data_IF_022489815949
#
_entry.id   IF_022489815949
#
_cell.length_a   1.000
_cell.length_b   1.000
_cell.length_c   1.000
_cell.angle_alpha   90.00
_cell.angle_beta   90.00
_cell.angle_gamma   90.00
#
_symmetry.space_group_name_H-M   'P 1'
#
loop_
_entity.id
_entity.type
_entity.pdbx_description
1 polymer ?
#
# COMPACT_ATOMS: atom_id res chain seq x y z
N UNK A 1 -11.64 -14.25 -34.98
CA UNK A 1 -10.29 -13.45 -34.62
C UNK A 1 -10.58 -13.24 -32.88
N UNK A 2 -9.53 -13.63 -32.23
CA UNK A 2 -10.01 -13.57 -30.69
C UNK A 2 -9.74 -12.61 -30.16
N UNK A 3 -10.69 -12.18 -29.10
CA UNK A 3 -10.76 -10.96 -28.07
C UNK A 3 -9.83 -10.92 -27.10
N UNK A 4 -8.39 -11.50 -27.34
CA UNK A 4 -7.58 -11.55 -26.47
C UNK A 4 -6.14 -10.96 -26.72
N UNK A 5 -6.55 -9.55 -26.95
CA UNK A 5 -5.42 -8.84 -27.83
C UNK A 5 -4.98 -7.45 -26.84
N UNK A 6 -5.80 -7.02 -26.32
CA UNK A 6 -5.93 -5.78 -25.66
C UNK A 6 -5.63 -6.31 -24.17
N UNK A 7 -4.80 -7.44 -23.06
CA UNK A 7 -4.95 -8.10 -22.35
C UNK A 7 -3.28 -7.18 -21.70
N UNK A 8 -3.23 -6.64 -21.21
CA UNK A 8 -2.29 -5.80 -20.13
C UNK A 8 -0.71 -6.21 -20.52
N UNK A 9 -0.23 -5.30 -21.96
CA UNK A 9 0.91 -5.19 -22.11
C UNK A 9 1.34 -4.17 -21.28
N UNK A 10 0.72 -3.47 -20.06
CA UNK A 10 1.79 -2.87 -19.29
C UNK A 10 2.10 -3.37 -18.12
N UNK A 11 2.67 -4.67 -17.33
CA UNK A 11 3.10 -5.05 -16.41
C UNK A 11 4.70 -4.84 -16.66
N UNK A 12 5.16 -4.47 -17.77
CA UNK A 12 6.88 -4.41 -17.57
C UNK A 12 7.31 -3.24 -18.11
N UNK A 13 6.90 -1.84 -18.35
CA UNK A 13 7.44 -0.80 -18.02
C UNK A 13 7.99 0.15 -16.69
N UNK A 14 7.47 -0.07 -15.86
CA UNK A 14 7.55 0.59 -14.94
C UNK A 14 8.37 -0.02 -13.72
N UNK A 15 8.93 -1.31 -13.39
CA UNK A 15 9.86 -1.97 -12.67
C UNK A 15 11.01 -1.32 -12.78
N UNK A 16 10.97 0.20 -12.24
CA UNK A 16 12.21 0.55 -12.03
C UNK A 16 12.49 0.26 -10.79
N UNK A 17 14.02 -0.26 -10.44
CA UNK A 17 14.59 -1.11 -9.46
C UNK A 17 14.33 -0.58 -7.90
N UNK A 18 15.78 0.34 -7.28
CA UNK A 18 15.30 0.20 -5.89
C UNK A 18 15.05 1.36 -5.97
N UNK A 19 13.93 2.02 -5.18
CA UNK A 19 13.45 3.33 -4.70
C UNK A 19 14.14 4.03 -3.36
N UNK A 20 14.69 5.75 -3.34
CA UNK A 20 15.44 6.10 -2.42
C UNK A 20 13.98 6.27 -1.46
N UNK A 21 13.95 6.12 -0.03
CA UNK A 21 13.34 6.37 1.08
C UNK A 21 13.37 7.67 1.54
N UNK A 22 13.21 8.58 1.65
CA UNK A 22 13.24 9.83 2.34
C UNK A 22 12.79 9.89 3.74
N UNK A 23 13.30 10.28 4.80
CA UNK A 23 12.99 9.77 6.19
C UNK A 23 12.70 11.30 6.36
N UNK A 24 12.95 12.11 6.39
CA UNK A 24 12.51 13.57 6.64
C UNK A 24 11.65 14.29 5.98
N UNK A 25 10.73 14.11 5.07
CA UNK A 25 9.94 15.04 4.18
C UNK A 25 9.54 15.88 6.04
N UNK A 26 9.42 17.04 5.32
CA UNK A 26 8.26 17.93 5.92
C UNK A 26 7.55 18.69 5.66
N UNK A 27 7.10 17.51 4.68
CA UNK A 27 5.26 18.04 3.40
C UNK A 27 4.26 18.27 4.43
N UNK A 28 3.29 18.90 4.25
CA UNK A 28 2.18 19.01 5.17
C UNK A 28 1.25 18.32 4.49
N UNK A 29 0.01 17.55 5.01
CA UNK A 29 -1.19 17.06 4.09
C UNK A 29 -1.86 17.65 3.03
N UNK A 30 -2.27 18.90 3.45
CA UNK A 30 -2.54 19.90 2.55
C UNK A 30 -1.37 20.12 1.41
N UNK A 31 0.30 20.45 1.09
CA UNK A 31 0.51 20.74 0.15
C UNK A 31 0.70 18.52 -0.93
N UNK A 32 0.53 17.89 0.15
CA UNK A 32 0.61 16.28 -0.17
C UNK A 32 -0.23 16.18 -1.24
N UNK A 33 -1.74 16.65 -0.76
CA UNK A 33 -2.61 16.66 -1.80
C UNK A 33 -2.98 17.22 -2.69
N UNK A 34 -2.58 18.39 -2.60
CA UNK A 34 -2.33 19.55 -3.37
C UNK A 34 -1.15 18.85 -4.73
N UNK A 35 -1.01 18.34 -4.72
CA UNK A 35 0.78 17.71 -5.38
C UNK A 35 -0.17 15.87 -6.01
N UNK A 36 -0.89 15.80 -5.50
CA UNK A 36 -1.53 14.17 -6.27
C UNK A 36 -3.15 14.80 -6.87
N UNK A 37 -3.67 15.49 -7.60
CA UNK A 37 -4.66 16.05 -8.03
C UNK A 37 -5.30 14.64 -8.56
N UNK A 38 -4.92 13.78 -8.92
CA UNK A 38 -5.50 12.83 -9.80
C UNK A 38 -5.85 11.28 -8.55
N UNK A 39 -5.92 12.06 -7.15
CA UNK A 39 -6.33 11.28 -6.38
C UNK A 39 -8.06 11.48 -5.75
N UNK A 40 -8.75 10.84 -6.15
CA UNK A 40 -10.43 11.15 -5.83
C UNK A 40 -10.29 11.20 -4.43
N UNK A 41 -11.44 11.82 -3.57
CA UNK A 41 -11.96 11.84 -2.48
C UNK A 41 -11.72 10.29 -1.18
N UNK A 42 -11.35 10.45 -0.66
CA UNK A 42 -11.03 9.63 0.69
C UNK A 42 -9.23 8.91 -0.09
N UNK A 43 -8.81 9.26 -0.88
CA UNK A 43 -7.38 8.64 -1.13
C UNK A 43 -7.50 7.49 -2.18
N UNK A 44 -8.58 7.55 -3.04
CA UNK A 44 -8.81 6.19 -3.89
C UNK A 44 -7.73 6.83 -5.05
N UNK A 45 -7.45 5.85 -5.87
CA UNK A 45 -6.60 5.89 -7.25
C UNK A 45 -6.94 5.04 -8.06
N UNK A 46 -7.31 5.13 -9.26
CA UNK A 46 -6.83 4.39 -10.62
C UNK A 46 -6.31 4.97 -11.61
N UNK A 47 -5.86 3.63 -12.31
CA UNK A 47 -5.31 4.32 -13.75
C UNK A 47 -5.97 4.71 -14.61
N UNK A 48 -6.17 5.89 -15.55
CA UNK A 48 -7.30 6.36 -16.63
C UNK A 48 -6.97 6.01 -18.00
N UNK A 49 -5.80 5.12 -18.33
CA UNK A 49 -5.59 4.63 -19.19
C UNK A 49 -5.80 2.92 -19.59
N UNK A 50 -5.85 2.51 -18.42
CA UNK A 50 -6.18 1.15 -18.32
C UNK A 50 -7.45 0.35 -17.58
N UNK A 51 -7.75 -0.55 -17.83
CA UNK A 51 -8.42 -0.88 -16.00
C UNK A 51 -7.62 -1.94 -15.49
N UNK A 52 -7.14 -1.55 -14.33
CA UNK A 52 -6.50 -2.81 -13.61
C UNK A 52 -7.25 -3.77 -13.01
N UNK A 53 -6.49 -5.07 -13.40
CA UNK A 53 -7.56 -6.57 -13.04
C UNK A 53 -7.02 -6.39 -11.04
N UNK A 54 -5.80 -5.43 -10.49
CA UNK A 54 -6.39 -5.26 -8.78
C UNK A 54 -6.38 -4.33 -8.21
N UNK A 55 -7.81 -4.71 -7.64
CA UNK A 55 -8.82 -3.84 -7.10
C UNK A 55 -8.45 -3.66 -5.19
N UNK A 56 -7.51 -3.12 -4.59
CA UNK A 56 -6.89 -3.29 -3.43
C UNK A 56 -6.94 -2.06 -2.49
N UNK A 57 -7.41 -2.54 -1.54
CA UNK A 57 -7.76 -1.79 -0.19
C UNK A 57 -6.31 -1.85 0.59
N UNK A 58 -5.57 -1.28 0.62
CA UNK A 58 -4.54 -0.80 1.86
C UNK A 58 -4.98 -0.46 3.13
N UNK A 59 -4.99 -1.20 3.91
CA UNK A 59 -5.66 -1.29 5.61
C UNK A 59 -4.38 -0.80 6.78
N UNK A 60 -4.24 0.37 7.00
CA UNK A 60 -2.96 0.98 7.92
C UNK A 60 -3.69 1.52 9.61
N UNK A 61 -3.34 0.02 10.72
CA UNK A 61 -3.77 0.93 11.77
C UNK A 61 -3.27 1.72 12.24
N UNK A 62 -3.45 2.51 12.77
CA UNK A 62 -2.96 3.88 13.53
C UNK A 62 -3.42 4.37 14.63
N UNK A 63 -2.45 4.96 15.29
CA UNK A 63 -2.60 6.12 16.19
C UNK A 63 -1.36 7.12 16.61
N UNK A 64 -1.79 8.45 17.05
CA UNK A 64 -1.23 9.10 17.06
C UNK A 64 0.30 8.83 16.56
N UNK A 65 0.89 8.95 15.25
CA UNK A 65 2.07 8.66 14.69
C UNK A 65 2.01 9.43 13.47
N UNK A 66 1.82 10.90 13.14
CA UNK A 66 1.05 11.89 12.03
C UNK A 66 2.87 11.93 11.77
N UNK A 67 3.74 12.21 11.99
CA UNK A 67 5.05 12.06 11.09
C UNK A 67 5.45 10.88 10.41
N UNK A 68 4.79 9.63 10.73
CA UNK A 68 5.04 8.81 10.23
C UNK A 68 3.91 8.19 9.31
N UNK A 69 2.85 8.90 9.28
CA UNK A 69 1.73 9.14 7.91
C UNK A 69 2.25 9.75 7.13
N UNK A 70 2.38 10.79 7.62
CA UNK A 70 3.23 11.86 6.34
C UNK A 70 4.35 11.63 5.82
N UNK A 71 4.96 10.50 6.00
CA UNK A 71 6.32 10.19 5.53
C UNK A 71 5.48 9.14 4.54
N UNK A 72 4.30 8.21 4.94
CA UNK A 72 3.48 6.82 4.69
C UNK A 72 3.05 7.19 2.91
N UNK A 73 2.41 8.77 3.12
CA UNK A 73 1.36 8.68 2.23
C UNK A 73 2.12 9.16 0.88
N UNK A 74 3.12 10.06 1.15
CA UNK A 74 4.55 10.79 0.21
C UNK A 74 4.80 9.47 -0.76
N UNK A 75 5.64 8.47 -0.18
CA UNK A 75 6.08 7.50 -0.24
C UNK A 75 4.82 6.78 -1.41
N UNK A 76 3.78 6.05 -0.77
CA UNK A 76 3.39 5.19 -1.14
C UNK A 76 1.87 5.83 -2.17
N UNK A 77 1.73 6.58 -2.39
CA UNK A 77 0.91 7.35 -3.25
C UNK A 77 1.12 6.95 -4.57
N UNK A 78 2.58 7.27 -4.92
CA UNK A 78 3.34 7.58 -6.00
C UNK A 78 4.15 6.05 -6.45
N UNK A 79 4.56 4.94 -5.20
CA UNK A 79 4.54 3.51 -5.65
C UNK A 79 3.52 2.98 -5.56
N UNK A 80 2.26 2.82 -5.15
CA UNK A 80 1.24 2.43 -5.68
C UNK A 80 0.56 2.47 -7.02
N UNK A 81 0.89 3.84 -8.00
CA UNK A 81 0.53 4.60 -8.82
C UNK A 81 1.16 4.11 -9.85
N UNK A 82 2.66 3.92 -9.92
CA UNK A 82 3.06 3.23 -10.97
C UNK A 82 2.97 1.67 -10.82
N UNK A 83 2.35 0.89 -9.99
CA UNK A 83 1.88 -0.43 -10.13
C UNK A 83 0.80 -0.57 -10.57
N UNK A 84 0.20 0.73 -11.08
CA UNK A 84 -1.39 0.43 -12.34
C UNK A 84 -2.17 0.11 -11.31
N UNK A 85 -2.26 0.16 -9.95
CA UNK A 85 -3.28 -0.49 -9.30
C UNK A 85 -4.56 0.51 -8.96
N UNK A 86 -5.83 -0.43 -8.95
CA UNK A 86 -6.94 0.31 -8.18
C UNK A 86 -7.04 0.36 -6.72
N UNK A 87 -6.91 1.56 -6.39
CA UNK A 87 -6.42 1.16 -5.10
C UNK A 87 -7.01 2.33 -4.28
N UNK A 88 -7.13 1.79 -2.92
CA UNK A 88 -7.84 2.98 -1.66
C UNK A 88 -7.05 2.61 -0.33
N UNK A 89 -6.43 3.71 0.36
CA UNK A 89 -5.67 3.83 1.82
C UNK A 89 -7.16 3.74 2.95
N UNK A 90 -6.47 2.94 3.63
CA UNK A 90 -7.66 3.02 4.63
C UNK A 90 -6.90 3.20 5.83
N UNK A 91 -6.63 5.13 6.40
CA UNK A 91 -6.02 4.91 8.26
C UNK A 91 -7.23 4.50 9.24
N UNK A 92 -6.78 3.23 9.55
CA UNK A 92 -7.93 3.05 10.75
C UNK A 92 -7.42 3.14 12.30
N UNK A 93 -7.93 4.54 12.67
CA UNK A 93 -7.12 5.73 13.49
C UNK A 93 -7.83 4.38 15.04
N UNK A 94 -6.54 4.50 15.99
CA UNK A 94 -7.86 3.87 17.91
C UNK A 94 -7.85 4.77 18.63
N UNK A 95 -8.95 5.11 18.74
CA UNK A 95 -9.29 6.23 19.56
C UNK A 95 -8.60 5.55 21.33
N UNK A 96 -7.93 6.98 21.96
CA UNK A 96 -7.46 6.36 23.15
C UNK A 96 -8.39 6.53 24.55
N UNK A 97 -8.40 5.91 25.41
CA UNK A 97 -7.35 5.42 25.72
C UNK A 97 -6.61 4.09 26.32
N UNK A 98 -7.25 3.30 25.20
CA UNK A 98 -7.38 2.14 25.27
C UNK A 98 -5.93 1.32 24.91
N UNK A 99 -5.13 0.64 24.83
CA UNK A 99 -4.11 -0.45 25.06
C UNK A 99 -4.62 -0.23 23.36
N UNK A 100 -3.48 -0.16 22.54
CA UNK A 100 -3.62 -0.76 20.81
C UNK A 100 -3.68 -1.85 20.56
N UNK A 101 -4.63 -1.89 19.45
CA UNK A 101 -5.00 -3.32 18.87
C UNK A 101 -4.77 -3.40 17.68
N UNK A 102 -3.54 -3.62 17.26
CA UNK A 102 -3.15 -3.65 15.81
C UNK A 102 -4.12 -4.57 14.65
N UNK A 103 -4.30 -5.70 15.25
CA UNK A 103 -5.04 -6.83 14.77
C UNK A 103 -6.43 -6.90 14.86
N UNK A 104 -6.95 -6.23 15.63
CA UNK A 104 -8.53 -5.78 15.85
C UNK A 104 -8.59 -4.26 14.77
N UNK A 105 -7.59 -3.73 14.23
CA UNK A 105 -7.83 -2.33 13.65
C UNK A 105 -7.89 -2.34 11.91
N UNK A 106 -7.00 -3.76 12.01
CA UNK A 106 -6.96 -4.44 10.75
C UNK A 106 -8.57 -4.98 10.04
N UNK A 107 -8.72 -5.93 11.13
CA UNK A 107 -10.51 -6.22 10.98
C UNK A 107 -11.43 -5.59 10.37
N UNK A 108 -11.11 -4.27 11.32
CA UNK A 108 -12.24 -3.30 11.70
C UNK A 108 -12.23 -2.66 9.75
N UNK A 109 -10.68 -1.99 9.72
CA UNK A 109 -10.24 -1.61 8.22
C UNK A 109 -11.19 -2.72 6.93
N UNK A 110 -10.50 -3.92 7.20
CA UNK A 110 -11.46 -4.98 6.33
C UNK A 110 -12.89 -5.12 6.20
N UNK A 111 -13.65 -4.92 7.34
CA UNK A 111 -14.47 -4.84 7.28
C UNK A 111 -15.14 -3.44 6.82
N UNK A 112 -14.56 -2.10 7.09
CA UNK A 112 -15.40 -0.57 6.27
C UNK A 112 -14.72 -0.54 5.22
N UNK A 113 -13.60 -0.99 4.44
CA UNK A 113 -13.47 -0.78 3.35
C UNK A 113 -14.42 -1.84 1.92
N UNK A 114 -14.56 -3.00 2.74
CA UNK A 114 -15.38 -3.62 2.02
C UNK A 114 -17.49 -3.01 1.82
N UNK A 115 -17.37 -2.19 2.67
CA UNK A 115 -18.96 -1.66 2.35
C UNK A 115 -18.96 -0.14 1.42
N UNK A 116 -17.60 0.12 1.50
CA UNK A 116 -17.10 0.84 0.01
C UNK A 116 -17.48 1.12 -1.17
N UNK A 117 -16.57 -0.67 -1.36
CA UNK A 117 -16.19 -1.56 -2.73
C UNK A 117 -16.25 -2.89 -2.30
N UNK A 118 -16.18 -3.04 -3.93
CA UNK A 118 -15.59 -4.77 -3.79
C UNK A 118 -14.21 -5.07 -4.05
N UNK A 119 -13.41 -4.87 -3.35
CA UNK A 119 -12.04 -4.74 -3.39
C UNK A 119 -11.76 -6.57 -3.38
N UNK A 120 -10.92 -6.80 -4.46
CA UNK A 120 -10.33 -8.29 -5.02
C UNK A 120 -9.29 -8.46 -3.89
N UNK A 121 -8.15 -7.33 -2.87
CA UNK A 121 -7.22 -7.93 -2.50
C UNK A 121 -7.20 -6.64 -1.40
N UNK A 122 -6.42 -7.71 -0.17
CA UNK A 122 -6.40 -6.91 1.36
C UNK A 122 -5.26 -6.79 1.58
N UNK A 123 -4.17 -5.53 1.69
CA UNK A 123 -2.64 -5.47 2.37
C UNK A 123 -2.96 -4.81 3.72
N UNK A 124 -2.51 -5.64 4.40
CA UNK A 124 -2.48 -4.96 6.08
C UNK A 124 -1.09 -4.74 5.92
N UNK A 125 -0.75 -2.90 6.39
CA UNK A 125 0.41 -2.58 6.37
C UNK A 125 0.60 -1.72 7.49
N UNK A 126 2.07 -1.84 8.08
CA UNK A 126 2.02 -0.44 9.06
C UNK A 126 2.56 0.83 8.65
N UNK A 127 2.29 1.64 9.23
CA UNK A 127 2.11 3.21 9.11
C UNK A 127 3.60 3.51 8.84
N UNK A 128 4.74 2.97 8.87
CA UNK A 128 6.35 2.73 9.15
C UNK A 128 7.10 2.35 8.39
N UNK A 129 7.10 1.04 7.78
CA UNK A 129 7.33 0.61 6.93
C UNK A 129 7.36 1.19 5.79
N UNK A 130 8.36 0.97 4.57
CA UNK A 130 7.98 1.78 3.33
C UNK A 130 8.78 0.48 2.43
N UNK A 131 8.39 0.37 1.14
CA UNK A 131 9.27 -0.56 0.38
C UNK A 131 10.41 0.29 -0.19
N UNK A 132 11.10 -0.36 -0.67
CA UNK A 132 12.73 0.31 -1.01
C UNK A 132 12.76 -0.06 -2.37
N UNK A 133 11.66 -1.07 -3.33
CA UNK A 133 12.21 -1.36 -4.81
C UNK A 133 10.67 -1.99 -5.23
N UNK A 134 10.09 -1.06 -6.33
CA UNK A 134 8.97 -1.45 -7.20
C UNK A 134 8.51 -2.72 -7.77
N UNK A 135 9.94 -3.21 -7.44
CA UNK A 135 9.31 -5.25 -7.99
C UNK A 135 8.96 -5.86 -6.44
N UNK A 136 8.29 -5.61 -5.64
CA UNK A 136 7.60 -5.41 -4.92
C UNK A 136 6.15 -5.06 -4.55
N UNK A 137 5.26 -5.64 -5.41
CA UNK A 137 4.39 -5.92 -6.16
C UNK A 137 3.26 -5.99 -4.60
N UNK A 138 2.11 -4.69 -4.84
CA UNK A 138 1.11 -4.41 -4.14
C UNK A 138 -0.16 -5.21 -4.45
N UNK A 139 -0.04 -6.43 -4.46
CA UNK A 139 -1.16 -7.12 -5.39
C UNK A 139 -1.69 -8.85 -4.36
N UNK A 140 -2.56 -9.50 -4.78
CA UNK A 140 -3.12 -10.43 -3.84
C UNK A 140 -2.33 -11.97 -4.66
N UNK A 141 -1.62 -12.19 -4.29
CA UNK A 141 -1.11 -13.56 -5.14
C UNK A 141 -2.09 -14.79 -4.65
N UNK A 142 -2.73 -16.27 -5.06
CA UNK A 142 -3.05 -17.18 -4.51
C UNK A 142 -2.57 -17.21 -3.15
N UNK A 143 -1.53 -17.24 -3.02
CA UNK A 143 -1.43 -17.83 -1.37
C UNK A 143 -1.13 -16.17 -0.65
N UNK A 144 -1.41 -16.72 0.81
CA UNK A 144 -1.08 -15.25 1.54
C UNK A 144 0.70 -14.93 1.30
N UNK A 145 0.68 -13.36 1.20
CA UNK A 145 2.20 -13.06 0.52
C UNK A 145 2.74 -11.93 1.79
N UNK A 146 3.83 -12.65 2.70
CA UNK A 146 4.48 -11.66 3.32
C UNK A 146 5.46 -10.90 2.58
N UNK A 147 4.82 -9.53 2.53
CA UNK A 147 5.22 -8.18 1.84
C UNK A 147 7.02 -7.34 2.37
N UNK A 148 6.44 -7.47 3.33
CA UNK A 148 8.27 -6.58 4.36
C UNK A 148 9.09 -7.79 4.90
N UNK A 149 9.51 -8.74 4.00
CA UNK A 149 10.43 -10.38 4.16
C UNK A 149 11.91 -9.27 4.45
N UNK A 150 12.21 -8.62 4.50
CA UNK A 150 13.87 -7.77 4.58
C UNK A 150 14.03 -6.97 4.98
N UNK A 151 13.53 -6.21 6.02
CA UNK A 151 13.91 -5.00 6.88
C UNK A 151 15.62 -4.83 6.92
N UNK A 152 15.39 -3.23 7.17
CA UNK A 152 16.92 -2.47 7.47
C UNK A 152 17.15 -2.46 8.93
N UNK A 153 16.55 -2.57 9.31
CA UNK A 153 16.12 -2.70 11.20
C UNK A 153 16.59 -4.14 11.59
N UNK A 154 16.70 -4.88 10.94
CA UNK A 154 17.35 -6.43 10.86
C UNK A 154 18.32 -6.52 10.00
N UNK A 155 19.18 -5.38 9.00
CA UNK A 155 20.29 -5.70 8.40
C UNK A 155 19.51 -6.34 7.14
N UNK A 156 18.85 -6.20 6.97
CA UNK A 156 17.76 -7.06 5.34
C UNK A 156 17.83 -8.63 5.48
N UNK A 157 18.04 -8.66 7.01
CA UNK A 157 17.69 -10.65 6.94
C UNK A 157 16.56 -10.64 7.60
N UNK A 158 16.15 -12.08 7.33
CA UNK A 158 15.05 -12.53 7.98
C UNK A 158 15.33 -12.82 9.33
N UNK A 159 14.39 -12.29 10.47
CA UNK A 159 14.65 -12.49 12.07
C UNK A 159 14.32 -14.12 12.13
N UNK A 160 14.02 -14.68 11.54
CA UNK A 160 13.51 -16.61 12.02
C UNK A 160 13.79 -17.25 10.45
N UNK A 161 14.21 -18.68 10.97
CA UNK A 161 14.72 -19.45 9.75
C UNK A 161 13.33 -20.05 9.74
N UNK A 162 13.17 -20.04 8.11
CA UNK A 162 12.67 -20.67 7.17
C UNK A 162 13.43 -22.11 7.09
N UNK A 163 12.45 -23.08 7.73
CA UNK A 163 13.17 -24.43 8.07
C UNK A 163 12.45 -24.80 6.62
N UNK A 164 13.60 -25.17 5.67
CA UNK A 164 13.14 -25.82 4.75
C UNK A 164 13.05 -27.09 4.54
N UNK A 165 11.96 -27.78 4.87
CA UNK A 165 11.46 -29.39 4.63
C UNK A 165 11.38 -29.32 3.21
#
# INVERSE_FOLDING_TARGET
>A
MTTDTLYARLVLRCTAGRIAVDNQSTETLEALAARHRELEDGGLWRPTDCRSRHHVAIVVPYRQREHHLKLFLTHMHPFLQRQQLDYGIYIVDQALPTRFNRAMLMNIGYAEASKQANYSCYIFHDVDLLPEDNRNIYNCPEQPRHMSASLDRHGYRHVYQIDKR
#
